data_IF_189340408123
#
_entry.id   IF_189340408123
#
_cell.length_a   1.000
_cell.length_b   1.000
_cell.length_c   1.000
_cell.angle_alpha   90.00
_cell.angle_beta   90.00
_cell.angle_gamma   90.00
#
_symmetry.space_group_name_H-M   'P 1'
#
loop_
_entity.id
_entity.type
_entity.pdbx_description
1 polymer ?
#
# COMPACT_ATOMS: atom_id res chain seq x y z
N UNK A 1 -45.57 2.37 0.60
CA UNK A 1 -44.85 1.58 1.49
C UNK A 1 -45.70 1.49 2.69
N UNK A 2 -45.70 -0.04 3.00
CA UNK A 2 -45.99 -0.33 4.14
C UNK A 2 -45.29 -0.20 5.21
N UNK A 3 -45.35 0.33 6.38
CA UNK A 3 -44.74 0.68 7.86
C UNK A 3 -43.93 -0.40 8.23
N UNK A 4 -42.52 -0.04 8.56
CA UNK A 4 -41.72 -1.33 9.12
C UNK A 4 -41.70 -1.36 10.31
N UNK A 5 -41.90 -2.85 10.83
CA UNK A 5 -42.68 -2.99 12.38
C UNK A 5 -41.96 -2.61 13.55
N UNK A 6 -41.76 -1.92 14.09
CA UNK A 6 -40.27 -1.58 15.56
C UNK A 6 -40.05 -2.85 16.11
N UNK A 7 -38.69 -2.97 16.66
CA UNK A 7 -38.13 -3.92 17.39
C UNK A 7 -36.91 -4.34 17.01
N UNK A 8 -36.09 -3.94 15.57
CA UNK A 8 -34.32 -4.23 15.70
C UNK A 8 -33.60 -3.40 15.57
N UNK A 9 -32.76 -2.88 16.29
CA UNK A 9 -31.59 -2.60 16.26
C UNK A 9 -30.63 -3.38 15.84
N UNK A 10 -30.95 -3.18 14.39
CA UNK A 10 -29.75 -3.67 13.10
C UNK A 10 -29.27 -2.37 13.05
N UNK A 11 -27.47 -2.69 13.14
CA UNK A 11 -26.40 -1.69 12.89
C UNK A 11 -27.00 -0.66 11.94
N UNK A 12 -27.40 0.52 11.90
CA UNK A 12 -27.84 1.34 10.59
C UNK A 12 -26.73 0.65 9.48
N UNK A 13 -27.60 0.34 8.40
CA UNK A 13 -26.79 0.51 6.99
C UNK A 13 -26.02 1.74 6.79
N UNK A 14 -25.07 2.26 6.52
CA UNK A 14 -24.65 3.69 5.83
C UNK A 14 -25.82 3.66 4.69
N UNK A 15 -26.41 5.40 5.00
CA UNK A 15 -27.38 5.50 4.27
C UNK A 15 -26.71 5.34 2.54
N UNK A 16 -27.51 5.08 1.75
CA UNK A 16 -27.48 4.67 0.47
C UNK A 16 -27.18 5.76 -0.22
N UNK A 17 -25.51 6.01 -0.31
CA UNK A 17 -25.09 7.27 -1.02
C UNK A 17 -25.09 7.40 -2.46
N UNK A 18 -25.83 8.25 -2.79
CA UNK A 18 -26.70 8.18 -4.62
C UNK A 18 -24.71 8.19 -5.26
N UNK A 19 -23.60 8.39 -4.58
CA UNK A 19 -22.40 8.64 -4.76
C UNK A 19 -22.00 7.15 -4.60
N UNK A 20 -20.84 6.20 -5.19
CA UNK A 20 -20.09 5.61 -4.82
C UNK A 20 -18.87 6.55 -3.74
N UNK A 21 -19.10 5.48 -2.77
CA UNK A 21 -17.99 6.22 -1.78
C UNK A 21 -16.91 6.07 -2.34
N UNK A 22 -15.79 7.24 -2.73
CA UNK A 22 -14.51 6.98 -3.30
C UNK A 22 -13.96 6.32 -1.74
N UNK A 23 -13.37 4.62 -3.05
CA UNK A 23 -12.87 3.59 -1.50
C UNK A 23 -11.88 4.89 -0.96
N UNK A 24 -11.77 4.17 0.79
CA UNK A 24 -10.55 4.26 1.86
C UNK A 24 -9.43 3.79 1.29
N UNK A 25 -9.00 4.75 0.91
CA UNK A 25 -7.31 4.62 0.22
C UNK A 25 -6.33 4.75 0.86
N UNK A 26 -5.43 3.67 1.09
CA UNK A 26 -4.22 3.93 1.49
C UNK A 26 -3.59 5.25 1.46
N UNK A 27 -3.71 6.33 2.14
CA UNK A 27 -2.79 7.62 1.96
C UNK A 27 -2.03 7.88 2.68
N UNK A 28 -0.51 7.72 2.20
CA UNK A 28 0.65 7.94 3.16
C UNK A 28 0.34 9.61 3.11
N UNK A 29 0.97 10.62 4.20
CA UNK A 29 0.88 11.45 4.34
C UNK A 29 2.01 11.87 5.07
N UNK A 30 3.07 12.76 4.47
CA UNK A 30 4.03 13.08 4.97
C UNK A 30 4.70 14.92 4.47
N UNK A 31 4.48 15.80 5.52
CA UNK A 31 5.44 16.88 5.10
C UNK A 31 6.92 17.16 4.82
N UNK A 32 7.00 15.77 4.70
CA UNK A 32 8.79 15.96 3.82
C UNK A 32 9.09 15.74 2.74
N UNK A 33 10.03 15.98 1.69
CA UNK A 33 10.28 16.24 0.50
C UNK A 33 10.41 14.67 0.11
N UNK A 34 9.83 14.08 -1.05
CA UNK A 34 9.67 12.85 -1.13
C UNK A 34 10.90 12.33 -1.73
N UNK A 35 12.13 13.24 -2.23
CA UNK A 35 13.42 13.11 -2.38
C UNK A 35 13.98 12.01 -1.04
N UNK A 36 13.59 12.48 -0.29
CA UNK A 36 14.39 12.02 1.12
C UNK A 36 13.69 10.88 2.03
N UNK A 37 12.26 10.42 1.39
CA UNK A 37 11.18 10.24 2.00
C UNK A 37 11.46 8.62 2.08
N UNK A 38 12.86 8.23 1.15
CA UNK A 38 13.18 6.70 0.97
C UNK A 38 14.20 6.73 0.03
N UNK A 39 14.70 5.25 -0.41
CA UNK A 39 15.91 5.32 -1.16
C UNK A 39 15.45 5.00 -2.68
N UNK A 40 16.26 5.73 -3.10
CA UNK A 40 15.67 5.46 -5.12
C UNK A 40 16.53 3.94 -5.41
N UNK A 41 15.81 3.47 -6.33
CA UNK A 41 15.86 1.82 -6.71
C UNK A 41 16.17 2.32 -8.06
N UNK A 42 17.46 2.48 -8.30
CA UNK A 42 17.76 2.21 -10.03
C UNK A 42 17.40 1.65 -11.12
N UNK A 43 17.30 0.10 -10.59
CA UNK A 43 17.25 -1.09 -11.45
C UNK A 43 15.67 -0.95 -12.00
N UNK A 44 15.17 -1.34 -10.58
CA UNK A 44 13.30 -1.23 -10.78
C UNK A 44 13.23 0.23 -11.05
N UNK A 45 13.67 1.03 -11.43
CA UNK A 45 13.14 2.05 -12.44
C UNK A 45 13.44 2.15 -13.72
N UNK A 46 14.84 1.40 -13.97
CA UNK A 46 15.10 0.82 -15.28
C UNK A 46 13.77 0.26 -16.14
N UNK A 47 13.03 -1.09 -15.05
CA UNK A 47 12.19 -2.00 -15.17
C UNK A 47 11.26 -1.55 -15.34
N UNK A 48 10.60 -0.34 -14.10
CA UNK A 48 9.85 0.51 -14.05
C UNK A 48 9.16 0.94 -15.80
N UNK A 49 10.73 2.06 -16.32
CA UNK A 49 10.41 2.45 -17.51
C UNK A 49 10.33 1.57 -18.78
N UNK A 50 10.81 0.38 -18.52
CA UNK A 50 10.32 -0.61 -19.41
C UNK A 50 8.71 -1.67 -19.09
N UNK A 51 8.16 -1.31 -18.41
CA UNK A 51 6.78 -1.32 -17.80
C UNK A 51 7.01 -3.02 -17.38
N UNK A 52 8.27 -3.37 -16.76
CA UNK A 52 8.12 -4.49 -15.97
C UNK A 52 7.95 -4.44 -14.70
N UNK A 53 7.90 -3.74 -14.09
CA UNK A 53 7.97 -3.15 -12.49
C UNK A 53 6.99 -2.02 -12.40
N UNK A 54 5.51 -2.29 -12.41
CA UNK A 54 4.65 -1.14 -12.50
C UNK A 54 3.82 -1.40 -11.58
N UNK A 55 2.42 -0.31 -11.72
CA UNK A 55 1.56 -0.28 -10.91
C UNK A 55 0.01 -1.34 -11.68
N UNK A 56 -0.57 -2.23 -10.99
CA UNK A 56 -1.37 -2.67 -11.73
C UNK A 56 -2.52 -1.35 -11.82
N UNK A 57 -2.93 -0.44 -11.19
CA UNK A 57 -4.28 0.14 -10.93
C UNK A 57 -3.51 1.53 -10.55
N UNK A 58 -2.81 2.78 -11.85
CA UNK A 58 -2.20 3.73 -11.05
C UNK A 58 -2.87 4.62 -10.52
N UNK A 59 -2.08 4.91 -9.58
CA UNK A 59 -3.15 6.35 -8.87
C UNK A 59 -4.30 6.03 -7.87
N UNK A 60 -4.28 4.45 -7.47
CA UNK A 60 -5.17 4.07 -6.28
C UNK A 60 -4.66 4.07 -5.08
N UNK A 61 -3.51 3.93 -4.95
CA UNK A 61 -3.04 3.97 -3.93
C UNK A 61 -2.10 5.35 -3.78
N UNK A 62 -1.78 6.12 -2.75
CA UNK A 62 -1.27 7.62 -3.37
C UNK A 62 -0.43 7.93 -1.62
N UNK A 63 0.70 8.78 -2.40
CA UNK A 63 1.99 9.06 -1.19
C UNK A 63 1.33 10.80 -0.97
N UNK A 64 1.09 11.54 -0.64
CA UNK A 64 1.02 13.03 -0.19
C UNK A 64 2.36 13.05 0.74
N UNK A 65 3.09 13.96 -0.44
CA UNK A 65 4.58 14.42 -0.06
C UNK A 65 4.28 16.23 -0.74
N UNK A 66 5.73 16.84 0.24
CA UNK A 66 5.26 18.21 -0.14
C UNK A 66 5.38 18.56 -1.47
N UNK A 67 4.75 19.24 -2.16
CA UNK A 67 4.42 19.40 -3.31
C UNK A 67 4.57 18.58 -4.81
N UNK A 68 4.04 17.10 -3.89
CA UNK A 68 4.14 16.45 -5.28
C UNK A 68 3.22 14.87 -4.71
N UNK A 69 2.47 13.99 -5.51
CA UNK A 69 1.80 13.04 -5.38
C UNK A 69 2.17 11.69 -5.89
N UNK A 70 3.13 11.27 -5.30
CA UNK A 70 3.27 9.74 -5.88
C UNK A 70 2.45 8.61 -5.80
N UNK A 71 2.65 7.45 -6.67
CA UNK A 71 1.46 6.40 -6.60
C UNK A 71 2.64 5.24 -6.03
N UNK A 72 1.42 4.50 -4.94
CA UNK A 72 1.89 3.47 -4.46
C UNK A 72 2.00 2.22 -4.79
N UNK A 73 2.57 1.17 -4.71
CA UNK A 73 2.49 -0.02 -4.76
C UNK A 73 3.21 -0.71 -3.57
N UNK A 74 2.88 -1.93 -2.74
CA UNK A 74 3.48 -2.60 -2.67
C UNK A 74 4.10 -4.20 -2.35
N UNK A 75 5.30 -3.85 -1.75
CA UNK A 75 5.95 -5.59 -2.21
C UNK A 75 5.45 -6.91 -2.13
N UNK A 76 4.85 -6.88 -1.20
CA UNK A 76 3.46 -8.24 -0.22
C UNK A 76 2.94 -8.55 -1.95
N UNK A 77 2.73 -7.38 -2.77
CA UNK A 77 2.08 -8.04 -4.30
C UNK A 77 0.61 -7.08 -4.70
N UNK A 78 0.66 -6.11 -3.13
CA UNK A 78 -0.65 -5.05 -3.43
C UNK A 78 -0.48 -4.01 -4.46
N UNK A 79 -1.51 -4.12 -5.71
CA UNK A 79 -1.50 -2.71 -6.62
C UNK A 79 -0.05 -3.22 -7.13
N UNK A 80 0.65 -4.22 -7.24
CA UNK A 80 2.23 -4.09 -8.18
C UNK A 80 2.32 -5.15 -9.04
N UNK A 81 2.44 -5.02 -10.09
CA UNK A 81 3.08 -5.99 -11.28
C UNK A 81 4.58 -6.10 -11.56
N UNK A 82 4.81 -7.19 -10.73
CA UNK A 82 6.56 -7.58 -10.71
C UNK A 82 6.55 -9.31 -11.00
N UNK A 83 6.69 -9.56 -12.30
CA UNK A 83 6.91 -10.78 -12.96
C UNK A 83 8.09 -11.43 -12.54
N UNK A 84 9.16 -10.67 -12.53
CA UNK A 84 10.59 -11.16 -11.74
C UNK A 84 10.82 -11.31 -10.67
N UNK A 85 9.47 -11.13 -9.69
CA UNK A 85 9.77 -11.26 -8.62
C UNK A 85 10.88 -10.82 -7.50
N UNK A 86 11.23 -9.10 -7.66
CA UNK A 86 12.28 -8.66 -7.46
C UNK A 86 11.50 -7.57 -6.05
N UNK A 87 10.75 -7.53 -5.95
CA UNK A 87 9.53 -6.49 -4.67
C UNK A 87 10.49 -7.31 -3.72
N UNK A 88 10.40 -6.44 -2.73
CA UNK A 88 11.00 -7.02 -1.28
C UNK A 88 9.68 -6.81 -0.47
N UNK A 89 8.95 -8.05 -0.04
CA UNK A 89 7.84 -8.01 0.78
C UNK A 89 7.67 -6.68 1.76
N UNK A 90 8.78 -6.16 2.68
CA UNK A 90 8.63 -5.25 3.47
C UNK A 90 8.66 -3.94 3.58
N UNK A 91 8.91 -3.55 1.76
CA UNK A 91 8.61 -2.25 1.23
C UNK A 91 7.68 -2.02 0.42
N UNK A 92 7.20 -0.75 0.49
CA UNK A 92 6.39 0.23 -0.45
C UNK A 92 7.42 0.62 -1.33
N UNK A 93 6.83 0.91 -2.59
CA UNK A 93 7.22 1.07 -3.96
C UNK A 93 6.36 2.60 -4.34
N UNK A 94 7.55 3.94 -4.45
CA UNK A 94 6.94 4.74 -4.66
C UNK A 94 6.90 4.90 -6.02
N UNK A 95 6.23 5.34 -7.25
CA UNK A 95 5.92 5.40 -8.54
C UNK A 95 5.67 6.58 -8.67
N UNK A 96 6.77 7.45 -9.58
CA UNK A 96 6.95 8.78 -9.70
C UNK A 96 6.90 8.58 -11.67
N UNK A 97 5.86 9.18 -12.35
CA UNK A 97 5.53 8.93 -13.49
C UNK A 97 5.78 7.83 -14.32
N UNK A 98 4.82 6.74 -13.41
CA UNK A 98 4.63 5.54 -13.20
C UNK A 98 4.69 4.69 -15.05
N UNK A 99 3.72 5.62 -15.67
CA UNK A 99 2.99 5.66 -16.91
C UNK A 99 4.01 6.12 -18.27
N UNK A 100 5.17 6.40 -17.70
CA UNK A 100 6.81 7.14 -18.79
C UNK A 100 7.57 5.93 -18.75
N UNK A 101 8.31 6.21 -19.60
CA UNK A 101 9.77 6.26 -19.99
C UNK A 101 10.91 6.35 -19.03
N UNK A 102 10.14 7.70 -18.20
CA UNK A 102 10.76 8.26 -17.20
C UNK A 102 10.38 8.07 -15.74
N UNK A 103 9.72 6.75 -15.97
CA UNK A 103 9.45 6.19 -14.39
C UNK A 103 10.52 6.04 -13.40
N UNK A 104 10.89 6.60 -12.50
CA UNK A 104 11.24 6.45 -10.92
C UNK A 104 10.97 5.68 -9.70
N UNK A 105 11.41 4.93 -9.30
CA UNK A 105 11.01 4.22 -8.19
C UNK A 105 11.76 4.65 -7.15
N UNK A 106 11.18 4.95 -5.44
CA UNK A 106 11.54 4.71 -4.69
C UNK A 106 11.11 3.54 -3.80
N UNK A 107 11.61 3.23 -2.90
CA UNK A 107 11.22 2.58 -1.86
C UNK A 107 11.47 2.97 -0.17
N UNK A 108 10.52 2.64 0.39
CA UNK A 108 10.31 2.80 1.87
C UNK A 108 10.22 2.03 2.85
N UNK A 109 10.11 1.52 4.48
CA UNK A 109 9.82 0.55 4.47
C UNK A 109 8.83 0.70 4.97
N UNK A 110 7.68 -0.76 5.07
CA UNK A 110 6.62 -0.74 5.20
C UNK A 110 6.29 -1.14 6.98
N UNK A 111 5.83 0.13 7.38
CA UNK A 111 5.84 -0.07 9.06
C UNK A 111 4.16 -0.87 9.48
N UNK A 112 3.69 -1.55 8.57
CA UNK A 112 2.12 -2.43 8.99
C UNK A 112 2.82 -3.49 9.85
N UNK A 113 2.75 -3.46 10.94
CA UNK A 113 2.97 -4.35 12.36
C UNK A 113 2.31 -5.93 12.02
N UNK A 114 1.63 -6.22 10.95
CA UNK A 114 1.44 -7.48 10.48
C UNK A 114 2.19 -8.17 9.54
N UNK A 115 3.18 -7.32 9.01
CA UNK A 115 3.80 -7.57 8.00
C UNK A 115 5.39 -7.86 8.98
N UNK A 116 5.57 -6.92 9.99
CA UNK A 116 6.67 -7.15 10.59
C UNK A 116 6.58 -8.15 11.38
N UNK A 117 5.22 -8.44 12.11
CA UNK A 117 5.17 -9.64 12.72
C UNK A 117 5.24 -11.30 12.24
N UNK A 118 5.36 -11.05 10.75
CA UNK A 118 4.96 -12.58 10.15
C UNK A 118 6.73 -12.60 9.38
N UNK A 119 7.61 -11.49 9.34
CA UNK A 119 8.78 -11.54 9.03
C UNK A 119 9.64 -11.49 10.68
N UNK A 120 9.12 -11.84 11.99
CA UNK A 120 9.45 -12.39 12.89
C UNK A 120 10.02 -13.75 12.72
N UNK A 121 10.91 -14.88 12.92
CA UNK A 121 10.86 -16.54 13.27
C UNK A 121 10.31 -16.78 14.00
N UNK A 122 9.97 -17.37 14.06
CA UNK A 122 8.47 -18.62 15.05
C UNK A 122 9.27 -18.04 16.75
N UNK A 123 8.90 -17.68 17.67
CA UNK A 123 9.62 -17.58 18.97
C UNK A 123 9.53 -19.21 19.06
N UNK A 124 10.87 -19.41 19.15
CA UNK A 124 10.65 -21.17 19.56
C UNK A 124 10.60 -20.89 21.27
N UNK A 125 9.39 -21.54 21.78
CA UNK A 125 8.78 -22.22 22.86
C UNK A 125 9.37 -21.93 24.07
N UNK A 126 8.58 -20.59 24.50
CA UNK A 126 8.75 -21.09 26.28
C UNK A 126 9.48 -22.43 26.74
N UNK A 127 10.35 -22.07 27.36
CA UNK A 127 10.90 -23.09 28.58
C UNK A 127 9.93 -23.07 29.76
N UNK A 128 8.65 -24.15 29.47
CA UNK A 128 8.01 -24.98 30.61
C UNK A 128 9.20 -25.12 31.95
N UNK A 129 8.95 -24.48 32.85
CA UNK A 129 9.59 -24.65 34.37
C UNK A 129 8.57 -25.42 34.74
N UNK A 130 8.67 -26.74 34.68
CA UNK A 130 8.32 -27.91 35.70
C UNK A 130 8.45 -27.45 37.06
N UNK A 131 7.96 -27.92 38.34
CA UNK A 131 8.26 -27.58 39.39
C UNK A 131 9.71 -28.13 39.75
#
# INVERSE_FOLDING_TARGET
MSPVPPGRDLPIAPPVMQYPMPPQWVTIRSNQDWRKAGKFEKDLSKDCAARRFREITPMRFRAYFKGEVLSVAFGHGLNLYDPQKKADRMLIYLFREGDSTACTIQSITNEDARLLNDAQPPKTGGSFKKQ
#
